data_IF_736866179508
#
_entry.id   IF_736866179508
#
_cell.length_a   1.000
_cell.length_b   1.000
_cell.length_c   1.000
_cell.angle_alpha   90.00
_cell.angle_beta   90.00
_cell.angle_gamma   90.00
#
_symmetry.space_group_name_H-M   'P 1'
#
loop_
_entity.id
_entity.type
_entity.pdbx_description
1 polymer ?
#
# COMPACT_ATOMS: atom_id res chain seq x y z
N UNK A 1 14.57 -14.34 -0.87
CA UNK A 1 14.79 -13.01 -0.66
C UNK A 1 14.17 -12.60 0.97
N UNK A 2 15.27 -12.32 1.68
CA UNK A 2 14.85 -11.69 2.89
C UNK A 2 14.15 -10.23 3.43
N UNK A 3 15.03 -9.35 2.28
CA UNK A 3 14.49 -8.07 2.88
C UNK A 3 13.59 -7.42 2.09
N UNK A 4 13.20 -6.14 2.12
CA UNK A 4 12.45 -5.39 1.57
C UNK A 4 12.56 -4.60 0.27
N UNK A 5 12.65 -4.00 -0.47
CA UNK A 5 12.69 -2.80 -1.34
C UNK A 5 12.13 -2.25 -1.36
N UNK A 6 12.56 -0.47 -1.17
CA UNK A 6 11.67 0.11 -0.90
C UNK A 6 11.43 0.85 -2.36
N UNK A 7 10.11 1.30 -2.41
CA UNK A 7 9.44 1.55 -4.01
C UNK A 7 8.76 2.70 -3.40
N UNK A 8 8.42 3.74 -4.64
CA UNK A 8 7.14 5.08 -4.31
C UNK A 8 6.71 5.04 -5.94
N UNK A 9 5.34 5.43 -5.49
CA UNK A 9 4.33 5.85 -6.35
C UNK A 9 3.79 7.20 -6.39
N UNK A 10 3.55 8.14 -7.45
CA UNK A 10 3.32 9.04 -7.46
C UNK A 10 1.58 9.25 -7.31
N UNK A 11 1.06 10.13 -6.72
CA UNK A 11 -0.21 9.79 -6.27
C UNK A 11 -0.73 11.42 -6.28
N UNK A 12 -2.33 11.79 -7.05
CA UNK A 12 -2.88 12.97 -7.20
C UNK A 12 -3.89 13.31 -6.21
N UNK A 13 -3.91 14.21 -5.73
CA UNK A 13 -5.12 14.96 -4.60
C UNK A 13 -5.30 16.21 -4.91
N UNK A 14 -6.07 17.22 -4.68
CA UNK A 14 -7.08 17.97 -4.68
C UNK A 14 -5.89 19.26 -4.96
N UNK A 15 -4.99 18.98 -4.23
CA UNK A 15 -3.45 20.15 -3.68
C UNK A 15 -2.36 20.14 -4.76
N UNK A 16 -2.03 18.39 -5.87
CA UNK A 16 -1.52 17.99 -6.70
C UNK A 16 -0.84 16.59 -6.35
N UNK A 17 0.55 16.49 -6.15
CA UNK A 17 0.95 15.33 -6.02
C UNK A 17 1.71 15.44 -4.81
N UNK A 18 1.49 13.86 -4.49
CA UNK A 18 2.31 13.29 -3.71
C UNK A 18 2.93 11.90 -3.67
N UNK A 19 4.11 11.70 -2.70
CA UNK A 19 4.32 10.41 -2.64
C UNK A 19 3.99 9.06 -1.87
N UNK A 20 3.77 8.32 -2.35
CA UNK A 20 3.49 7.07 -1.54
C UNK A 20 4.40 5.99 -1.72
N UNK A 21 5.37 5.77 -0.53
CA UNK A 21 6.16 4.54 -0.02
C UNK A 21 5.65 3.25 0.00
N UNK A 22 5.99 2.18 -0.90
CA UNK A 22 5.72 0.66 -0.58
C UNK A 22 6.94 -0.14 -0.37
N UNK A 23 6.50 -1.21 0.58
CA UNK A 23 7.81 -1.92 0.67
C UNK A 23 7.63 -3.70 -0.51
N UNK A 24 8.56 -3.82 -1.11
CA UNK A 24 8.23 -5.05 -1.78
C UNK A 24 8.86 -5.85 -1.47
N UNK A 25 8.47 -6.88 -1.31
CA UNK A 25 8.83 -8.49 -1.10
C UNK A 25 8.98 -9.43 -1.97
N UNK A 26 9.62 -9.90 -1.94
CA UNK A 26 9.50 -11.42 -2.93
C UNK A 26 9.89 -11.04 -4.89
N UNK A 27 9.63 -12.26 -5.07
CA UNK A 27 9.83 -11.77 -6.94
C UNK A 27 8.84 -10.53 -7.38
N UNK A 28 9.24 -9.79 -7.69
CA UNK A 28 8.39 -9.18 -8.78
C UNK A 28 7.93 -9.26 -9.67
N UNK A 29 7.93 -10.23 -10.10
CA UNK A 29 7.06 -10.73 -11.89
C UNK A 29 6.05 -11.48 -11.38
N UNK A 30 6.28 -12.10 -9.94
CA UNK A 30 5.32 -12.99 -9.49
C UNK A 30 3.89 -12.51 -9.94
N UNK A 31 3.03 -13.30 -10.51
CA UNK A 31 1.90 -13.23 -10.87
C UNK A 31 0.52 -13.00 -9.26
N UNK A 32 0.95 -13.97 -8.69
CA UNK A 32 0.32 -13.65 -7.12
C UNK A 32 0.99 -12.31 -5.94
N UNK A 33 -0.05 -11.78 -6.36
CA UNK A 33 0.28 -10.51 -5.03
C UNK A 33 -0.83 -10.43 -3.82
N UNK A 34 0.31 -9.94 -3.16
CA UNK A 34 -0.71 -9.82 -1.64
C UNK A 34 0.13 -8.15 -1.19
N UNK A 35 -1.52 -7.51 -0.53
CA UNK A 35 -1.28 -6.28 -0.37
C UNK A 35 -1.63 -6.53 0.29
N UNK A 36 -0.52 -5.66 1.90
CA UNK A 36 -0.82 -5.68 2.93
C UNK A 36 -0.69 -3.98 3.92
N UNK A 37 -1.98 -3.73 4.13
CA UNK A 37 -2.31 -2.33 4.76
C UNK A 37 -2.75 -1.89 6.39
N UNK A 38 -1.68 -1.32 6.67
CA UNK A 38 -1.68 -1.06 7.92
C UNK A 38 -3.24 -0.32 8.18
N UNK A 39 -3.21 0.03 10.11
CA UNK A 39 -4.32 0.74 10.91
C UNK A 39 -3.34 2.30 10.65
N UNK A 40 -4.29 2.89 11.13
CA UNK A 40 -4.13 4.42 11.60
C UNK A 40 -2.88 5.17 11.97
N UNK A 41 -2.21 4.25 12.96
CA UNK A 41 -1.01 4.94 13.50
C UNK A 41 -0.10 4.62 13.41
N UNK A 42 0.07 3.14 12.25
CA UNK A 42 0.88 2.33 11.83
C UNK A 42 1.51 2.36 10.38
N UNK A 43 2.63 1.30 10.02
CA UNK A 43 3.07 1.29 8.49
C UNK A 43 3.44 0.09 8.46
N UNK A 44 3.86 0.15 7.00
CA UNK A 44 3.98 -1.14 6.05
C UNK A 44 4.65 -2.17 7.00
N UNK A 45 5.83 -1.48 7.48
CA UNK A 45 6.96 -2.68 8.21
C UNK A 45 6.13 -3.19 9.35
N UNK A 46 5.08 -2.74 9.52
CA UNK A 46 4.43 -3.77 10.92
C UNK A 46 4.14 -5.49 10.31
N UNK A 47 4.16 -5.17 9.01
CA UNK A 47 3.68 -6.58 8.05
C UNK A 47 5.60 -7.35 7.70
N UNK A 48 6.63 -7.30 8.43
CA UNK A 48 7.78 -7.71 8.34
C UNK A 48 7.59 -9.00 8.10
N UNK A 49 7.55 -9.73 9.75
CA UNK A 49 7.27 -10.92 9.69
C UNK A 49 5.80 -11.63 9.02
N UNK A 50 4.99 -11.26 8.44
CA UNK A 50 4.09 -11.79 7.45
C UNK A 50 4.58 -11.99 6.46
N UNK A 51 5.61 -10.92 5.70
CA UNK A 51 5.98 -10.87 4.40
C UNK A 51 7.28 -11.43 4.28
N UNK A 52 7.95 -11.65 5.17
CA UNK A 52 9.23 -12.70 5.24
C UNK A 52 8.58 -14.03 5.24
N UNK A 53 7.56 -14.65 6.02
CA UNK A 53 6.57 -15.88 6.09
C UNK A 53 6.50 -16.24 4.11
N UNK A 54 5.95 -15.35 4.22
CA UNK A 54 5.29 -15.24 2.07
C UNK A 54 6.10 -14.67 1.08
N UNK A 55 6.85 -14.50 1.18
CA UNK A 55 7.34 -13.96 -0.17
C UNK A 55 8.06 -14.43 -0.81
N UNK A 56 8.29 -15.62 -0.44
CA UNK A 56 8.54 -17.31 -1.49
C UNK A 56 7.49 -17.82 -1.81
N UNK A 57 6.04 -17.25 -2.09
CA UNK A 57 4.93 -17.73 -3.16
C UNK A 57 4.51 -16.59 -3.13
N UNK A 58 4.57 -15.33 -2.84
CA UNK A 58 4.00 -14.05 -3.21
C UNK A 58 4.48 -13.01 -3.31
N UNK A 59 4.24 -11.96 -4.37
CA UNK A 59 5.25 -10.49 -3.90
C UNK A 59 4.41 -9.73 -3.11
N UNK A 60 4.97 -9.26 -2.20
CA UNK A 60 4.50 -9.15 -1.17
C UNK A 60 4.66 -7.89 -1.25
N UNK A 61 3.40 -6.79 -1.05
CA UNK A 61 3.74 -4.99 -1.20
C UNK A 61 3.00 -4.52 0.28
N UNK A 62 3.43 -3.78 0.97
CA UNK A 62 3.26 -3.24 2.29
C UNK A 62 3.21 -1.57 2.00
N UNK A 63 1.96 -0.84 1.73
CA UNK A 63 2.28 0.64 1.08
C UNK A 63 2.35 1.02 2.93
N UNK A 64 2.84 2.01 2.79
CA UNK A 64 2.69 3.17 4.16
C UNK A 64 1.58 4.40 3.77
N UNK A 65 0.20 4.00 3.92
CA UNK A 65 -0.74 5.34 3.86
C UNK A 65 0.12 6.33 4.04
N UNK A 66 -0.38 7.36 3.05
CA UNK A 66 0.07 8.67 2.71
C UNK A 66 -0.21 9.31 4.42
N UNK A 67 0.79 10.63 4.43
CA UNK A 67 0.47 10.64 6.00
C UNK A 67 1.86 9.42 7.06
N UNK A 68 2.23 8.63 6.89
CA UNK A 68 2.89 7.35 7.55
C UNK A 68 4.06 7.19 6.74
N UNK A 69 5.15 6.40 7.54
CA UNK A 69 6.40 6.03 7.44
C UNK A 69 7.11 6.78 6.63
N UNK A 70 7.56 6.36 5.42
CA UNK A 70 8.32 7.00 4.37
C UNK A 70 7.57 7.81 3.38
N UNK A 71 6.03 7.43 3.59
CA UNK A 71 5.13 8.51 2.24
C UNK A 71 5.21 10.01 2.59
N UNK A 72 4.99 10.70 1.58
CA UNK A 72 4.45 12.19 1.86
C UNK A 72 3.36 12.47 2.90
N UNK A 73 3.81 13.75 3.50
CA UNK A 73 2.46 14.37 4.10
C UNK A 73 1.82 15.08 3.39
N UNK A 74 0.53 15.05 3.17
CA UNK A 74 -0.42 15.68 2.67
C UNK A 74 -0.35 17.36 2.88
N UNK A 75 -0.93 18.35 1.68
CA UNK A 75 -0.52 19.75 1.73
C UNK A 75 -1.62 20.07 2.77
N UNK A 76 -3.18 19.40 2.77
CA UNK A 76 -4.54 19.59 3.21
C UNK A 76 -4.60 18.80 3.78
N UNK A 77 -4.29 19.12 5.52
CA UNK A 77 -4.99 18.23 6.57
C UNK A 77 -6.46 17.21 6.33
N UNK A 78 -7.37 18.51 5.34
CA UNK A 78 -8.31 17.89 5.08
C UNK A 78 -8.33 16.69 4.02
N UNK A 79 -7.38 16.61 3.78
CA UNK A 79 -7.39 15.60 2.96
C UNK A 79 -7.10 13.76 3.34
N UNK A 80 -6.49 13.94 4.53
CA UNK A 80 -6.49 12.63 5.45
C UNK A 80 -8.04 11.85 5.34
N UNK A 81 -8.56 11.82 4.68
CA UNK A 81 -9.60 10.54 4.63
C UNK A 81 -9.89 9.45 3.45
N UNK A 82 -10.54 8.24 4.12
CA UNK A 82 -10.23 7.05 3.76
C UNK A 82 -10.80 7.04 1.98
N UNK A 83 -11.56 7.76 1.35
CA UNK A 83 -11.75 8.17 -0.24
C UNK A 83 -9.91 8.47 -0.85
N UNK A 84 -9.49 9.35 -0.29
CA UNK A 84 -7.67 9.66 -0.73
C UNK A 84 -7.10 8.60 -0.57
N UNK A 85 -7.02 7.86 0.49
CA UNK A 85 -6.22 6.26 1.03
C UNK A 85 -6.57 5.43 -0.75
N UNK A 86 -8.08 5.20 -0.82
CA UNK A 86 -8.76 4.23 -1.76
C UNK A 86 -7.92 4.77 -3.10
N UNK A 87 -8.01 6.05 -3.50
CA UNK A 87 -7.50 6.68 -4.94
C UNK A 87 -6.30 6.28 -4.72
N UNK A 88 -5.06 6.55 -3.32
CA UNK A 88 -3.69 6.35 -3.76
C UNK A 88 -3.65 4.27 -3.72
N UNK A 89 -4.24 3.88 -3.41
CA UNK A 89 -4.26 2.76 -3.31
C UNK A 89 -4.31 2.17 -5.11
N UNK A 90 -5.37 2.82 -5.73
CA UNK A 90 -5.45 2.42 -6.89
C UNK A 90 -4.43 2.92 -7.65
N UNK A 91 -3.56 4.23 -7.34
CA UNK A 91 -2.55 4.04 -8.35
C UNK A 91 -1.71 3.04 -8.14
N UNK A 92 -1.37 2.65 -6.74
CA UNK A 92 -0.51 1.48 -6.41
C UNK A 92 -0.90 0.31 -7.28
N UNK A 93 -2.21 -0.43 -7.60
CA UNK A 93 -2.62 -1.13 -8.09
C UNK A 93 -2.51 -1.14 -9.37
N UNK A 94 -2.18 0.07 -10.29
CA UNK A 94 -1.86 0.28 -11.74
C UNK A 94 -0.62 0.11 -11.63
N UNK A 95 0.25 1.05 -10.84
CA UNK A 95 1.47 0.19 -10.89
C UNK A 95 2.03 -0.72 -10.52
N UNK A 96 1.18 -1.71 -10.11
CA UNK A 96 1.82 -3.10 -9.58
C UNK A 96 1.29 -3.71 -11.26
N UNK A 97 0.74 -3.84 -11.86
CA UNK A 97 0.32 -3.89 -13.25
C UNK A 97 0.10 -5.66 -12.99
N UNK A 98 -1.06 -5.59 -12.33
CA UNK A 98 -1.82 -7.20 -12.22
C UNK A 98 -3.26 -7.15 -12.12
N UNK A 99 -3.88 -8.24 -12.60
CA UNK A 99 -5.23 -8.08 -12.42
C UNK A 99 -5.72 -8.64 -11.85
N UNK A 100 -5.09 -8.57 -10.32
CA UNK A 100 -6.17 -9.31 -8.87
C UNK A 100 -5.00 -8.98 -7.94
N UNK A 101 -5.42 -9.26 -6.79
CA UNK A 101 -4.34 -8.92 -5.45
C UNK A 101 -5.31 -9.59 -4.46
N UNK A 102 -4.36 -9.96 -3.74
CA UNK A 102 -4.86 -10.34 -2.04
C UNK A 102 -4.83 -9.27 -1.55
N UNK A 103 -5.37 -9.33 -0.22
CA UNK A 103 -5.56 -8.22 0.48
C UNK A 103 -5.89 -8.25 1.97
N UNK A 104 -4.54 -8.28 2.89
CA UNK A 104 -4.64 -7.97 4.24
C UNK A 104 -4.62 -6.62 4.67
N UNK A 105 -5.80 -6.21 5.60
CA UNK A 105 -5.91 -4.91 6.28
C UNK A 105 -6.69 -4.85 7.31
N UNK A 106 -5.28 -4.26 8.32
CA UNK A 106 -5.67 -4.46 9.64
C UNK A 106 -6.34 -3.01 10.12
N UNK A 107 -7.42 -3.08 10.94
CA UNK A 107 -8.05 -2.04 11.32
C UNK A 107 -8.93 -1.18 9.72
N UNK A 108 -8.10 0.36 9.89
CA UNK A 108 -8.43 1.45 8.51
C UNK A 108 -7.97 0.58 7.39
N UNK A 109 -6.72 -0.51 7.17
CA UNK A 109 -6.56 -0.74 6.24
C UNK A 109 -7.47 -1.63 5.36
N UNK A 110 -8.37 -2.38 6.39
CA UNK A 110 -9.42 -3.49 6.19
C UNK A 110 -10.57 -2.34 5.47
N UNK A 111 -10.87 -1.36 5.94
CA UNK A 111 -12.12 -0.11 5.62
C UNK A 111 -11.54 -0.20 3.76
N UNK A 112 -9.99 0.23 3.86
CA UNK A 112 -9.27 0.79 2.65
C UNK A 112 -9.56 -0.20 1.60
N UNK A 113 -9.47 -1.71 1.91
CA UNK A 113 -9.96 -2.88 1.13
C UNK A 113 -11.07 -2.94 0.57
N UNK A 114 -12.38 -2.86 1.29
CA UNK A 114 -13.63 -2.62 1.17
C UNK A 114 -14.07 -1.13 0.67
N UNK A 115 -13.29 -0.09 0.68
CA UNK A 115 -13.80 0.86 -0.61
C UNK A 115 -13.75 0.74 -1.68
N UNK A 116 -12.03 0.11 -2.53
CA UNK A 116 -11.80 -0.67 -3.11
C UNK A 116 -12.37 -1.60 -3.79
N UNK A 117 -13.01 -2.91 -3.14
CA UNK A 117 -13.70 -3.80 -3.39
C UNK A 117 -15.34 -3.14 -3.89
N UNK A 118 -15.38 -1.83 -3.34
CA UNK A 118 -16.99 -1.20 -3.48
C UNK A 118 -16.67 -0.48 -5.35
N UNK A 119 -15.58 -0.59 -5.75
CA UNK A 119 -15.67 0.10 -7.22
C UNK A 119 -15.78 -0.39 -8.23
#
# INVERSE_FOLDING_TARGET
MTEPRLRHVQCLDGKGLHRMAYWEWGDPLSERVLVCVHGLARQGRDFDTLAQALCSHYRVVCPDVVGRGQSDWLADPMGYSIPTYVADMVTLLARLDTAQVDWVGTSMGGLIGLGLAAL
#
